data_IF_031086165898
#
_entry.id   IF_031086165898
#
_cell.length_a   1.000
_cell.length_b   1.000
_cell.length_c   1.000
_cell.angle_alpha   90.00
_cell.angle_beta   90.00
_cell.angle_gamma   90.00
#
_symmetry.space_group_name_H-M   'P 1'
#
loop_
_entity.id
_entity.type
_entity.pdbx_description
1 polymer ?
#
# COMPACT_ATOMS: atom_id res chain seq x y z
N UNK A 1 18.70 -8.09 4.05
CA UNK A 1 18.99 -6.74 2.85
C UNK A 1 20.03 -6.04 3.01
N UNK A 2 20.93 -5.51 4.19
CA UNK A 2 21.68 -4.67 4.80
C UNK A 2 22.95 -5.12 3.77
N UNK A 3 23.06 -6.02 3.93
CA UNK A 3 24.50 -6.27 2.76
C UNK A 3 24.46 -5.47 1.45
N UNK A 4 23.43 -5.10 1.05
CA UNK A 4 23.20 -4.69 -0.31
C UNK A 4 23.35 -3.09 -0.37
N UNK A 5 23.93 -2.33 -1.44
CA UNK A 5 23.48 -1.05 -1.56
C UNK A 5 22.42 -0.85 -2.51
N UNK A 6 22.19 -1.73 -2.97
CA UNK A 6 20.96 -1.41 -3.93
C UNK A 6 19.43 -1.01 -2.77
N UNK A 7 18.72 -0.24 -2.96
CA UNK A 7 17.37 0.00 -1.98
C UNK A 7 16.59 -1.07 -2.39
N UNK A 8 15.71 -1.36 -1.24
CA UNK A 8 15.05 -2.67 -1.37
C UNK A 8 13.23 -2.46 -0.98
N UNK A 9 12.81 -2.88 -1.92
CA UNK A 9 11.18 -2.37 -1.61
C UNK A 9 10.39 -3.58 -1.09
N UNK A 10 9.59 -3.49 -0.34
CA UNK A 10 9.25 -5.35 0.63
C UNK A 10 7.47 -4.57 0.42
N UNK A 11 6.69 -5.82 0.74
CA UNK A 11 5.11 -5.83 0.33
C UNK A 11 4.86 -6.42 2.22
N UNK A 12 4.20 -5.89 2.59
CA UNK A 12 3.37 -5.77 3.74
C UNK A 12 1.91 -5.68 3.86
N UNK A 13 1.52 -6.99 4.77
CA UNK A 13 -0.68 -6.69 5.11
C UNK A 13 -0.68 -5.67 6.35
N UNK A 14 -0.01 -5.61 7.03
CA UNK A 14 -0.17 -5.56 8.14
C UNK A 14 1.19 -4.56 8.75
N UNK A 15 1.77 -3.82 10.09
CA UNK A 15 2.14 -3.18 10.93
C UNK A 15 3.70 -3.98 11.27
N UNK A 16 3.11 -5.31 11.90
CA UNK A 16 4.04 -5.95 12.64
C UNK A 16 4.88 -6.52 11.16
N UNK A 17 4.18 -6.57 10.13
CA UNK A 17 4.95 -7.34 8.57
C UNK A 17 6.24 -6.07 8.26
N UNK A 18 5.68 -5.09 8.12
CA UNK A 18 6.29 -4.21 7.55
C UNK A 18 7.27 -3.61 8.47
N UNK A 19 7.45 -4.03 10.07
CA UNK A 19 8.01 -3.40 10.87
C UNK A 19 9.42 -4.66 10.69
N UNK A 20 9.50 -6.03 10.55
CA UNK A 20 10.20 -6.64 10.16
C UNK A 20 10.63 -7.00 8.89
N UNK A 21 10.33 -6.34 7.96
CA UNK A 21 10.94 -6.38 6.83
C UNK A 21 11.89 -4.70 6.75
N UNK A 22 11.58 -4.22 7.55
CA UNK A 22 12.53 -3.08 7.83
C UNK A 22 14.03 -3.61 8.44
N UNK A 23 13.44 -4.41 9.90
CA UNK A 23 14.56 -4.77 10.51
C UNK A 23 15.51 -5.53 9.76
N UNK A 24 15.01 -6.66 8.46
CA UNK A 24 15.95 -6.88 7.33
C UNK A 24 16.49 -6.03 6.29
N UNK A 25 16.41 -4.68 6.44
CA UNK A 25 16.62 -3.77 5.75
C UNK A 25 16.11 -2.94 4.53
N UNK A 26 14.70 -3.80 4.65
CA UNK A 26 13.83 -2.62 3.50
C UNK A 26 13.94 -0.90 3.85
N UNK A 27 14.00 -0.61 2.24
CA UNK A 27 14.28 1.07 2.46
C UNK A 27 12.88 2.01 2.06
N UNK A 28 11.69 1.08 1.67
CA UNK A 28 10.68 1.21 0.84
C UNK A 28 9.58 0.11 1.75
N UNK A 29 8.01 0.68 2.07
CA UNK A 29 6.97 -0.28 2.11
C UNK A 29 6.24 0.04 1.27
N UNK A 30 5.56 -1.15 1.06
CA UNK A 30 4.28 -1.06 0.03
C UNK A 30 3.13 -2.22 0.55
N UNK A 31 2.26 -1.62 0.14
CA UNK A 31 1.32 -2.92 0.46
C UNK A 31 1.42 -3.70 -0.70
N UNK A 32 1.14 -5.23 -0.23
CA UNK A 32 0.90 -6.37 -0.72
C UNK A 32 -0.25 -6.15 -2.09
N UNK A 33 -1.77 -5.92 -1.12
CA UNK A 33 -2.43 -6.02 -2.09
C UNK A 33 -2.79 -7.76 -3.12
N UNK A 34 -3.60 -7.85 -3.87
CA UNK A 34 -3.55 -8.48 -4.64
C UNK A 34 -3.55 -7.99 -6.30
N UNK A 35 -2.75 -8.87 -6.54
CA UNK A 35 -2.28 -7.82 -8.14
C UNK A 35 -2.57 -8.61 -9.12
N UNK A 36 -2.97 -8.03 -10.13
CA UNK A 36 -3.15 -8.59 -11.35
C UNK A 36 -5.38 -8.70 -11.61
N UNK A 37 -5.47 -8.87 -10.13
CA UNK A 37 -7.07 -8.40 -10.43
C UNK A 37 -7.93 -7.15 -10.50
N UNK A 38 -7.53 -6.13 -10.09
CA UNK A 38 -8.16 -5.25 -10.96
C UNK A 38 -9.19 -4.74 -9.45
N UNK A 39 -9.11 -5.53 -8.25
CA UNK A 39 -9.80 -5.06 -7.21
C UNK A 39 -8.72 -4.31 -6.04
N UNK A 40 -9.24 -3.40 -5.69
CA UNK A 40 -8.36 -2.63 -4.79
C UNK A 40 -8.13 -2.71 -3.29
N UNK A 41 -9.66 -4.07 -2.86
CA UNK A 41 -10.27 -3.90 -1.93
C UNK A 41 -8.73 -4.78 -0.40
N UNK A 42 -7.78 -5.26 -0.80
CA UNK A 42 -7.09 -6.17 -0.35
C UNK A 42 -5.78 -4.91 -0.04
N UNK A 43 -5.82 -3.98 -0.98
CA UNK A 43 -5.12 -2.65 -0.96
C UNK A 43 -5.59 -1.92 0.18
N UNK A 44 -6.81 -1.31 0.08
CA UNK A 44 -7.35 -0.88 1.11
C UNK A 44 -7.45 -1.52 2.71
N UNK A 45 -7.59 -2.44 2.61
CA UNK A 45 -7.84 -3.46 3.77
C UNK A 45 -5.77 -3.38 4.85
N UNK A 46 -5.33 -3.56 3.81
CA UNK A 46 -3.51 -3.72 4.05
C UNK A 46 -3.13 -1.82 4.38
N UNK A 47 -3.71 -1.04 3.65
CA UNK A 47 -2.98 0.22 4.46
C UNK A 47 -3.88 0.72 5.75
N UNK A 48 -5.13 0.13 5.65
CA UNK A 48 -6.13 1.09 6.62
C UNK A 48 -5.26 0.06 8.03
N UNK A 49 -5.10 -1.21 7.93
CA UNK A 49 -4.50 -1.88 8.97
C UNK A 49 -3.64 -1.29 9.47
N UNK A 50 -1.76 -1.26 8.79
CA UNK A 50 -0.89 -0.73 9.15
C UNK A 50 -1.09 0.80 9.62
N UNK A 51 -1.83 1.91 9.14
CA UNK A 51 -2.17 3.05 9.44
C UNK A 51 -3.09 2.65 10.97
N UNK A 52 -3.89 2.02 11.44
CA UNK A 52 -4.49 1.82 12.19
C UNK A 52 -3.82 1.13 13.45
N UNK A 53 -3.05 0.33 13.15
CA UNK A 53 -2.13 0.18 14.07
C UNK A 53 -0.42 1.08 14.24
N UNK A 54 -0.32 1.83 13.44
CA UNK A 54 0.13 2.77 13.82
C UNK A 54 -0.12 3.94 14.53
N UNK A 55 -1.27 4.12 14.45
CA UNK A 55 -1.95 5.44 14.84
C UNK A 55 -2.18 4.91 16.55
N UNK A 56 -2.71 3.29 16.86
CA UNK A 56 -2.58 2.72 18.25
C UNK A 56 -1.52 2.84 18.95
N UNK A 57 -0.41 3.13 18.15
CA UNK A 57 1.24 3.01 19.07
C UNK A 57 1.33 4.53 19.48
N UNK A 58 0.61 5.55 18.55
CA UNK A 58 0.92 6.64 18.95
C UNK A 58 0.34 7.25 20.58
N UNK A 59 -0.53 6.29 20.73
CA UNK A 59 -1.65 6.56 22.14
C UNK A 59 -1.29 5.77 23.29
N UNK A 60 -0.41 5.02 23.03
CA UNK A 60 0.48 4.01 24.33
C UNK A 60 1.42 4.86 24.87
N UNK A 61 1.42 4.77 26.15
CA UNK A 61 2.57 4.82 27.10
C UNK A 61 3.87 3.97 26.52
N UNK A 62 4.99 4.79 26.70
CA UNK A 62 6.19 3.51 26.62
C UNK A 62 6.56 2.26 27.34
N UNK A 63 5.66 2.23 28.37
CA UNK A 63 6.18 0.86 28.84
C UNK A 63 5.27 -0.09 27.97
N UNK A 64 4.04 0.14 27.43
CA UNK A 64 3.15 -0.70 26.72
C UNK A 64 3.62 -1.41 25.27
N UNK A 65 4.90 -0.04 25.01
CA UNK A 65 5.26 -0.50 23.63
C UNK A 65 6.32 -1.63 23.79
N UNK A 66 6.78 -1.70 24.96
CA UNK A 66 7.53 -2.76 24.93
C UNK A 66 6.61 -4.61 24.33
N UNK A 67 5.46 -4.47 25.18
CA UNK A 67 4.48 -5.90 24.60
C UNK A 67 3.86 -5.10 23.43
N UNK A 68 3.69 -4.11 22.78
CA UNK A 68 3.09 -4.24 21.31
C UNK A 68 4.44 -4.68 20.55
N UNK A 69 6.09 -4.16 20.66
CA UNK A 69 6.67 -4.74 19.97
C UNK A 69 6.95 -6.29 20.61
N UNK A 70 6.39 -6.94 21.34
CA UNK A 70 6.82 -8.50 21.12
C UNK A 70 5.45 -9.25 20.40
N UNK A 71 4.36 -8.37 20.78
CA UNK A 71 3.33 -8.64 19.43
C UNK A 71 3.05 -8.58 18.00
N UNK A 72 4.05 -7.34 17.48
CA UNK A 72 4.29 -7.21 15.95
C UNK A 72 5.59 -7.85 16.00
N UNK A 73 6.36 -8.83 17.24
CA UNK A 73 7.41 -9.21 16.48
C UNK A 73 8.36 -8.29 15.65
N UNK A 74 8.86 -7.07 16.16
CA UNK A 74 9.43 -5.65 16.01
C UNK A 74 10.60 -5.65 17.15
N UNK A 75 11.51 -4.40 16.45
CA UNK A 75 12.59 -4.17 17.61
C UNK A 75 11.38 -3.19 18.05
N UNK A 76 12.08 -3.29 19.50
CA UNK A 76 11.43 -2.37 20.31
C UNK A 76 11.82 -0.57 20.08
N UNK A 77 13.03 -0.37 19.45
CA UNK A 77 13.83 1.17 19.13
C UNK A 77 12.92 1.37 17.97
N UNK A 78 12.30 0.49 16.69
CA UNK A 78 11.53 0.79 15.67
C UNK A 78 10.31 1.10 15.70
N UNK A 79 9.47 0.29 17.02
CA UNK A 79 8.40 0.82 17.44
C UNK A 79 8.23 1.93 17.94
N UNK A 80 9.08 2.27 19.06
CA UNK A 80 9.33 3.66 19.62
C UNK A 80 9.28 4.56 18.48
N UNK A 81 10.07 4.51 17.69
CA UNK A 81 9.98 5.36 16.46
C UNK A 81 9.05 6.03 15.91
N UNK A 82 8.64 4.74 15.69
CA UNK A 82 6.80 4.63 14.60
C UNK A 82 5.78 5.42 15.97
N UNK A 83 6.07 5.03 16.81
CA UNK A 83 5.34 5.71 18.08
C UNK A 83 5.31 7.05 17.89
N UNK A 84 6.45 7.53 17.99
CA UNK A 84 6.95 9.12 18.02
C UNK A 84 6.85 9.65 17.04
N UNK A 85 6.84 9.03 15.89
CA UNK A 85 6.19 9.72 14.34
C UNK A 85 5.27 9.93 13.99
N UNK A 86 4.36 8.91 14.63
CA UNK A 86 2.97 8.47 13.56
C UNK A 86 2.97 8.49 12.35
N UNK A 87 4.56 7.37 11.60
CA UNK A 87 4.04 7.14 10.73
C UNK A 87 5.23 6.19 10.94
N UNK A 88 5.30 5.45 9.63
CA UNK A 88 7.47 4.80 9.25
C UNK A 88 7.80 5.41 8.92
N UNK A 89 9.02 5.43 9.48
CA UNK A 89 10.30 5.79 8.82
C UNK A 89 10.90 5.14 7.29
N UNK A 90 10.18 4.72 6.64
CA UNK A 90 10.06 5.39 5.08
C UNK A 90 9.34 5.29 4.55
N UNK A 91 9.17 5.16 3.40
CA UNK A 91 7.97 5.69 2.41
C UNK A 91 6.96 4.49 2.59
N UNK A 92 5.69 4.66 2.63
CA UNK A 92 4.70 3.75 2.37
C UNK A 92 3.67 3.84 1.11
N UNK A 93 3.90 2.83 0.40
CA UNK A 93 3.29 2.65 -1.24
C UNK A 93 1.84 2.12 -1.26
N UNK A 94 0.87 1.78 -1.73
CA UNK A 94 -0.11 1.00 -2.24
C UNK A 94 0.09 0.58 -3.39
N UNK A 95 -0.10 -1.05 -3.32
CA UNK A 95 -0.47 -2.09 -4.51
C UNK A 95 -0.67 -2.80 -4.47
N UNK A 96 -1.34 -3.21 -5.46
CA UNK A 96 -2.61 -4.52 -5.64
C UNK A 96 -4.14 -3.42 -6.31
N UNK A 97 -4.70 -4.26 -7.17
CA UNK A 97 -5.65 -3.83 -7.46
C UNK A 97 -6.36 -2.24 -7.82
N UNK A 98 -5.09 -1.02 -8.09
CA UNK A 98 -5.08 -0.12 -8.85
C UNK A 98 -5.73 -0.34 -9.99
N UNK A 99 -6.92 0.31 -10.42
CA UNK A 99 -7.20 0.19 -12.05
C UNK A 99 -7.41 1.47 -12.60
N UNK A 100 -8.25 1.98 -11.60
CA UNK A 100 -8.64 3.73 -12.14
C UNK A 100 -7.95 4.70 -11.25
N UNK A 101 -8.37 6.13 -11.82
CA UNK A 101 -7.86 7.24 -11.25
C UNK A 101 -8.33 7.61 -9.85
N UNK A 102 -9.62 7.25 -9.65
CA UNK A 102 -10.31 6.97 -8.40
C UNK A 102 -9.82 6.13 -7.48
N UNK A 103 -9.67 4.82 -7.86
CA UNK A 103 -8.62 4.15 -7.14
C UNK A 103 -7.32 4.58 -6.60
N UNK A 104 -6.54 5.47 -7.37
CA UNK A 104 -5.20 5.77 -6.84
C UNK A 104 -5.57 6.73 -5.74
N UNK A 105 -6.52 8.02 -6.44
CA UNK A 105 -6.66 8.96 -5.74
C UNK A 105 -7.17 8.88 -3.89
N UNK A 106 -7.95 7.35 -4.16
CA UNK A 106 -8.51 7.24 -2.83
C UNK A 106 -7.52 6.72 -1.98
N UNK A 107 -6.18 5.78 -2.40
CA UNK A 107 -4.98 4.97 -1.53
C UNK A 107 -4.20 6.86 -1.30
N UNK A 108 -4.29 7.30 -1.79
CA UNK A 108 -3.72 8.50 -1.03
C UNK A 108 -4.21 9.07 -0.41
N UNK A 109 -5.94 9.31 -0.19
CA UNK A 109 -6.67 9.90 0.86
C UNK A 109 -6.62 8.97 2.22
N UNK A 110 -6.63 7.74 1.84
CA UNK A 110 -6.18 6.90 3.26
C UNK A 110 -5.08 7.11 3.13
N UNK A 111 -3.61 7.84 3.13
CA UNK A 111 -2.45 8.15 3.73
C UNK A 111 -1.51 7.05 3.06
N UNK A 112 -1.27 6.83 1.83
CA UNK A 112 -0.17 6.62 1.45
C UNK A 112 0.56 7.37 0.71
N UNK A 113 1.62 7.29 0.61
CA UNK A 113 2.57 8.35 0.10
C UNK A 113 3.31 8.25 -1.45
N UNK A 114 2.35 6.94 -2.19
CA UNK A 114 2.33 6.91 -3.74
C UNK A 114 2.04 5.94 -4.11
N UNK A 115 1.84 5.32 -5.13
CA UNK A 115 0.86 4.14 -5.84
C UNK A 115 1.43 3.57 -6.76
N UNK A 116 1.65 1.74 -6.60
CA UNK A 116 2.46 1.34 -8.10
C UNK A 116 0.78 0.95 -8.43
N UNK A 117 1.02 0.64 -10.12
CA UNK A 117 -0.17 0.63 -10.97
C UNK A 117 0.75 -0.66 -12.17
N UNK A 118 0.32 -1.59 -12.37
CA UNK A 118 0.76 -2.93 -13.49
C UNK A 118 -0.06 -2.77 -14.56
N UNK A 119 -0.97 -4.02 -14.06
CA UNK A 119 -2.11 -4.48 -14.84
C UNK A 119 -2.95 -3.68 -15.18
N UNK A 120 -3.57 -2.70 -14.01
CA UNK A 120 -4.38 -1.39 -14.42
C UNK A 120 -4.43 -0.34 -15.45
N UNK A 121 -2.98 -0.33 -16.18
CA UNK A 121 -2.48 0.54 -16.84
C UNK A 121 -2.53 -0.83 -17.87
N UNK A 122 -1.64 -1.25 -18.53
CA UNK A 122 -1.27 -2.19 -19.54
C UNK A 122 -2.47 -3.28 -20.14
N UNK A 123 -3.64 -3.44 -19.24
CA UNK A 123 -4.36 -4.38 -19.28
C UNK A 123 -5.59 -3.60 -19.88
N UNK A 124 -5.32 -2.08 -20.22
CA UNK A 124 -6.67 -1.45 -20.66
C UNK A 124 -6.74 -1.21 -22.37
N UNK A 125 -8.20 -0.79 -22.31
CA UNK A 125 -8.19 -0.33 -23.87
C UNK A 125 -7.04 1.37 -24.23
N UNK A 126 -6.88 1.32 -23.48
CA UNK A 126 -6.09 3.11 -23.57
C UNK A 126 -4.79 2.81 -22.88
N UNK A 127 -3.88 2.44 -22.75
CA UNK A 127 -2.47 2.56 -21.73
C UNK A 127 -1.92 3.63 -21.65
N UNK A 128 -1.98 4.67 -22.33
CA UNK A 128 -1.52 5.90 -22.59
C UNK A 128 -2.52 6.77 -21.86
N UNK A 129 -3.60 7.08 -22.41
CA UNK A 129 -4.05 7.85 -21.51
C UNK A 129 -4.49 7.54 -20.32
N UNK A 130 -4.76 6.29 -19.90
CA UNK A 130 -4.83 5.57 -18.34
C UNK A 130 -3.56 5.80 -17.59
N UNK A 131 -2.56 6.03 -17.72
CA UNK A 131 -1.29 6.24 -17.54
C UNK A 131 -1.56 7.75 -16.68
N UNK A 132 -1.60 8.38 -18.09
CA UNK A 132 -1.47 9.83 -17.19
C UNK A 132 -2.68 10.12 -16.50
N UNK A 133 -3.85 9.65 -17.12
CA UNK A 133 -5.13 9.77 -15.75
C UNK A 133 -4.82 9.92 -14.32
N UNK A 134 -4.32 8.63 -14.89
CA UNK A 134 -3.92 7.76 -12.73
C UNK A 134 -2.78 8.65 -12.25
N UNK A 135 -1.57 9.30 -13.30
CA UNK A 135 -0.62 10.32 -12.77
C UNK A 135 -1.51 11.50 -12.40
N UNK A 136 -2.31 12.12 -12.41
CA UNK A 136 -2.96 13.51 -12.48
C UNK A 136 -3.78 13.03 -11.11
N UNK A 137 -4.35 12.07 -11.42
CA UNK A 137 -5.41 11.45 -10.28
C UNK A 137 -4.38 11.33 -8.49
N UNK A 138 -3.29 10.88 -8.71
CA UNK A 138 -2.44 10.82 -7.38
C UNK A 138 -1.88 11.86 -7.76
N UNK A 139 -1.68 12.74 -8.23
CA UNK A 139 -1.24 14.50 -8.00
C UNK A 139 -2.11 15.29 -7.42
N UNK A 140 -3.65 15.51 -7.79
CA UNK A 140 -4.57 15.84 -7.56
C UNK A 140 -5.72 15.00 -6.61
N UNK A 141 -5.28 14.27 -5.37
CA UNK A 141 -5.68 13.24 -5.50
C UNK A 141 -7.14 13.80 -4.41
N UNK A 142 -6.67 14.89 -3.78
CA UNK A 142 -7.87 15.72 -2.90
C UNK A 142 -8.99 16.46 -3.57
N UNK A 143 -8.71 16.82 -5.22
CA UNK A 143 -9.18 18.01 -5.92
C UNK A 143 -10.28 16.86 -6.95
N UNK A 144 -11.53 16.96 -6.28
CA UNK A 144 -12.70 16.01 -7.15
C UNK A 144 -13.19 16.29 -8.17
N UNK A 145 -12.71 17.83 -8.80
CA UNK A 145 -13.49 17.85 -9.82
C UNK A 145 -11.95 17.49 -10.90
N UNK A 146 -10.74 17.16 -10.74
CA UNK A 146 -9.65 17.05 -11.31
C UNK A 146 -9.75 15.96 -11.25
N UNK A 147 -10.26 14.88 -10.20
CA UNK A 147 -10.29 13.11 -10.18
C UNK A 147 -11.21 12.91 -11.29
N UNK A 148 -12.57 13.21 -11.38
CA UNK A 148 -13.34 13.16 -12.06
C UNK A 148 -13.77 13.88 -13.55
N UNK A 149 -12.39 14.76 -13.95
CA UNK A 149 -12.46 14.74 -15.35
C UNK A 149 -10.90 13.82 -15.94
N UNK A 150 -10.42 14.00 -15.16
CA UNK A 150 -9.51 12.39 -15.46
C UNK A 150 -9.97 11.35 -15.95
N UNK A 151 -10.81 11.24 -15.06
CA UNK A 151 -11.79 9.49 -14.75
C UNK A 151 -12.64 9.42 -16.71
N UNK A 152 -13.09 10.74 -17.34
CA UNK A 152 -13.79 10.36 -18.30
C UNK A 152 -12.63 9.94 -19.91
N UNK A 153 -13.51 9.18 -20.40
CA UNK A 153 -13.29 8.82 -21.83
C UNK A 153 -11.75 7.65 -21.83
N UNK A 154 -11.99 6.78 -20.65
CA UNK A 154 -10.38 6.20 -20.66
C UNK A 154 -10.88 4.77 -21.42
N UNK A 155 -11.74 4.89 -22.12
CA UNK A 155 -12.16 3.21 -22.74
C UNK A 155 -12.32 2.34 -21.78
N UNK A 156 -11.87 1.43 -22.47
CA UNK A 156 -12.41 -0.10 -21.04
C UNK A 156 -11.37 -0.23 -20.46
N UNK A 157 -11.82 -0.30 -18.92
CA UNK A 157 -10.96 -0.67 -18.20
C UNK A 157 -10.59 -2.56 -18.14
N UNK A 158 -9.14 -2.53 -17.45
CA UNK A 158 -9.12 -3.90 -17.31
C UNK A 158 -10.20 -4.69 -16.86
N UNK A 159 -10.19 -6.10 -17.56
CA UNK A 159 -11.12 -6.77 -16.73
C UNK A 159 -10.76 -7.09 -15.61
N UNK A 160 -11.73 -6.94 -14.27
CA UNK A 160 -11.68 -7.53 -12.80
C UNK A 160 -11.66 -9.23 -12.68
N UNK A 161 -11.05 -9.62 -11.96
CA UNK A 161 -10.29 -10.92 -11.24
C UNK A 161 -11.50 -10.62 -10.03
N UNK A 162 -12.94 -11.13 -9.38
CA UNK A 162 -12.80 -11.12 -8.02
C UNK A 162 -12.02 -11.55 -6.91
N UNK A 163 -11.32 -11.46 -6.50
CA UNK A 163 -10.43 -12.06 -5.20
C UNK A 163 -11.08 -13.27 -4.20
N UNK A 164 -12.16 -13.05 -4.32
CA UNK A 164 -12.67 -14.43 -3.55
C UNK A 164 -12.63 -15.63 -4.30
N UNK A 165 -12.64 -15.41 -5.95
CA UNK A 165 -13.02 -16.37 -6.69
C UNK A 165 -11.34 -17.33 -6.82
N UNK A 166 -10.36 -16.35 -6.02
CA UNK A 166 -9.12 -17.16 -6.29
C UNK A 166 -8.65 -18.10 -5.45
N UNK A 167 -8.28 -19.07 -5.97
CA UNK A 167 -8.10 -19.84 -4.83
C UNK A 167 -6.24 -19.63 -3.86
N UNK A 168 -6.70 -19.81 -2.32
CA UNK A 168 -6.25 -19.49 -1.48
C UNK A 168 -4.25 -19.66 -1.34
N UNK A 169 -4.33 -21.25 -2.58
CA UNK A 169 -2.49 -21.00 -3.09
C UNK A 169 -1.98 -20.23 -4.19
N UNK A 170 -3.05 -19.60 -5.08
CA UNK A 170 -2.83 -18.45 -6.09
C UNK A 170 -3.01 -16.97 -5.70
N UNK A 171 -2.87 -17.19 -4.45
CA UNK A 171 -3.38 -15.00 -3.68
C UNK A 171 -1.83 -14.71 -3.56
N UNK A 172 -1.66 -13.76 -3.83
CA UNK A 172 -0.49 -13.11 -3.79
C UNK A 172 0.23 -12.43 -2.34
N UNK A 173 -0.96 -11.79 -1.97
CA UNK A 173 -0.75 -11.89 -0.70
C UNK A 173 -0.25 -12.50 0.34
N UNK A 174 -0.72 -13.65 0.02
CA UNK A 174 -0.51 -14.31 1.35
C UNK A 174 1.11 -15.24 1.42
N UNK A 175 1.87 -14.72 0.15
CA UNK A 175 3.40 -14.93 0.10
C UNK A 175 4.14 -14.00 0.75
N UNK A 176 4.97 -14.78 1.40
CA UNK A 176 5.76 -14.52 2.31
C UNK A 176 6.06 -14.50 3.98
N UNK A 177 5.89 -12.76 4.31
CA UNK A 177 5.62 -12.70 6.13
C UNK A 177 3.79 -12.54 6.20
#
# INVERSE_FOLDING_TARGET
KQLFTVPFVCGATNLGEALRRLNEGAAMIRSKGEAGTGDVSNAVTHIRRIRGDIARLTSMSPDELYVAAKELQASYDLVAEVARLGRLPVVLFTAGGIATPADAAMMMQLGADGVFVGSGIFKSGDPVQRAQAIVQATMNFDNPDVVAKVSRGLGEAMVGINVADIPVAHRLEDRGW
#
